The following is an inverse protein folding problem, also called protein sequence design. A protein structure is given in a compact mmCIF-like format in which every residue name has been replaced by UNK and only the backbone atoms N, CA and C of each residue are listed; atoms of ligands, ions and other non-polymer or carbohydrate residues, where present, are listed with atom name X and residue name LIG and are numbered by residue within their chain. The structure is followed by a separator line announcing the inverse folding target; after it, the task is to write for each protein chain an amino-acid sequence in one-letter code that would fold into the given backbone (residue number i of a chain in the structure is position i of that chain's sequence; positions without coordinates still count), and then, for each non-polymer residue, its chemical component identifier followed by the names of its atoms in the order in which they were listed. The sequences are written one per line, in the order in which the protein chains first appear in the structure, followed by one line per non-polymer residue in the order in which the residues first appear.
data_IF_715079252460
#
_entry.id   IF_715079252460
#
_cell.length_a   1.000
_cell.length_b   1.000
_cell.length_c   1.000
_cell.angle_alpha   90.00
_cell.angle_beta   90.00
_cell.angle_gamma   90.00
#
_symmetry.space_group_name_H-M   'P 1'
#
loop_
_entity.id
_entity.type
_entity.pdbx_description
1 polymer ?
#
# COMPACT_ATOMS: atom_id res chain seq x y z
N UNK A 1 25.35 -22.23 -2.40
CA UNK A 1 24.75 -21.04 -3.18
C UNK A 1 24.05 -20.02 -2.48
N UNK A 2 24.91 -18.70 -2.75
CA UNK A 2 24.53 -17.34 -1.77
C UNK A 2 23.16 -17.17 -2.32
N UNK A 3 21.84 -16.41 -2.10
CA UNK A 3 21.06 -15.81 -2.59
C UNK A 3 21.45 -14.21 -2.78
N UNK A 4 20.67 -14.26 -4.21
CA UNK A 4 21.15 -12.62 -4.99
C UNK A 4 19.53 -12.11 -4.36
N UNK A 5 19.67 -11.08 -4.01
CA UNK A 5 18.61 -10.06 -3.97
C UNK A 5 18.10 -9.67 -5.48
N UNK A 6 16.92 -9.56 -5.55
CA UNK A 6 16.54 -9.33 -7.45
C UNK A 6 16.00 -8.13 -7.19
N UNK A 7 14.98 -7.64 -6.36
CA UNK A 7 14.06 -6.22 -5.99
C UNK A 7 13.16 -6.34 -4.72
N UNK A 8 13.28 -4.84 -4.47
CA UNK A 8 12.57 -4.63 -2.97
C UNK A 8 11.38 -4.47 -3.05
N UNK A 9 10.20 -4.69 -2.33
CA UNK A 9 8.48 -4.30 -2.73
C UNK A 9 8.35 -4.03 -1.30
N UNK A 10 7.35 -2.13 -1.17
CA UNK A 10 6.59 -2.15 -0.31
C UNK A 10 5.48 -1.82 -0.58
N UNK A 11 4.57 -3.17 0.54
CA UNK A 11 3.14 -2.90 0.76
C UNK A 11 2.01 -1.63 1.40
N UNK A 12 2.63 -0.93 1.49
CA UNK A 12 2.02 0.73 2.51
C UNK A 12 0.20 0.37 3.22
N UNK A 13 -0.18 -0.45 2.30
CA UNK A 13 -1.46 -0.82 2.92
C UNK A 13 -1.53 -2.33 2.69
N UNK A 14 -2.05 -2.95 4.09
CA UNK A 14 -2.41 -4.86 3.85
C UNK A 14 -3.47 -4.85 2.38
N UNK A 15 -2.68 -6.10 1.86
CA UNK A 15 -3.75 -6.73 0.71
C UNK A 15 -4.12 -5.84 -0.66
N UNK A 16 -3.34 -4.68 -0.71
CA UNK A 16 -3.47 -3.52 -1.72
C UNK A 16 -1.99 -3.94 -2.73
N UNK A 17 -2.36 -3.29 -3.38
CA UNK A 17 -0.43 -3.45 -4.58
C UNK A 17 0.37 -2.64 -4.00
N UNK A 18 1.73 -3.77 -4.13
CA UNK A 18 2.76 -3.02 -3.68
C UNK A 18 3.84 -2.29 -4.53
N UNK A 19 4.79 -1.47 -4.52
CA UNK A 19 5.31 -0.41 -5.18
C UNK A 19 7.53 -1.05 -5.30
N UNK A 20 7.75 -0.97 -6.37
CA UNK A 20 8.86 -1.42 -6.41
C UNK A 20 10.04 -0.21 -5.69
N UNK A 21 10.48 -0.20 -4.66
CA UNK A 21 11.55 0.69 -4.66
C UNK A 21 13.27 -0.01 -4.52
N UNK A 22 14.30 1.24 -4.94
CA UNK A 22 15.41 0.92 -4.92
C UNK A 22 16.03 0.57 -3.72
N UNK A 23 15.89 0.95 -2.72
CA UNK A 23 16.29 0.51 -1.59
C UNK A 23 15.15 0.85 -0.62
N UNK A 24 15.28 0.56 0.92
CA UNK A 24 14.41 0.85 2.00
C UNK A 24 14.85 0.84 3.01
N UNK A 25 14.81 1.58 4.26
CA UNK A 25 14.83 1.43 5.70
C UNK A 25 14.24 0.87 6.14
N UNK A 26 14.99 0.15 7.40
CA UNK A 26 14.56 -0.93 8.39
C UNK A 26 14.04 0.03 10.10
N UNK A 27 13.48 -0.22 10.42
CA UNK A 27 13.40 0.26 11.40
C UNK A 27 12.43 -0.94 12.62
N UNK A 28 12.33 -0.77 14.02
CA UNK A 28 11.86 -2.16 14.77
C UNK A 28 10.79 -2.78 14.71
N UNK A 29 9.66 -2.22 13.25
CA UNK A 29 8.85 -2.54 12.87
C UNK A 29 8.62 -2.81 11.37
N UNK A 30 10.18 -3.02 11.16
CA UNK A 30 10.22 -3.71 9.72
C UNK A 30 10.85 -2.38 8.54
N UNK A 31 10.56 -2.90 7.64
CA UNK A 31 10.68 -1.68 6.07
C UNK A 31 9.79 -0.90 6.96
N UNK A 32 10.17 0.59 6.49
CA UNK A 32 9.54 1.72 6.71
C UNK A 32 8.71 2.03 5.81
N UNK A 33 7.61 2.07 6.46
CA UNK A 33 6.57 2.54 5.51
C UNK A 33 5.61 1.06 5.31
N UNK A 34 6.12 -0.02 4.83
CA UNK A 34 5.75 -1.21 4.88
C UNK A 34 4.51 -1.58 5.85
N UNK A 35 3.23 -2.12 5.38
CA UNK A 35 2.14 -2.33 6.06
C UNK A 35 1.44 -1.29 7.50
N UNK A 36 1.87 -0.21 7.30
CA UNK A 36 1.26 0.84 8.12
C UNK A 36 -0.03 1.12 8.34
N UNK A 37 -0.78 0.49 6.95
CA UNK A 37 -2.02 1.19 6.93
C UNK A 37 -3.15 -0.42 6.76
N UNK A 38 -4.15 -0.12 7.24
CA UNK A 38 -5.39 -1.41 7.04
C UNK A 38 -6.61 -0.74 6.27
N UNK A 39 -7.26 -1.37 5.95
CA UNK A 39 -8.56 -1.18 5.31
C UNK A 39 -9.72 -1.85 6.45
N UNK A 40 -10.57 -1.23 6.55
CA UNK A 40 -11.66 -1.63 7.65
C UNK A 40 -13.06 -1.12 6.98
N UNK A 41 -14.27 -1.78 7.18
CA UNK A 41 -15.26 -1.29 6.79
C UNK A 41 -16.09 -0.44 8.23
N UNK A 42 -17.01 -0.39 8.01
CA UNK A 42 -17.78 0.73 8.72
C UNK A 42 -18.01 -0.30 10.14
N UNK A 43 -18.17 -1.66 9.97
CA UNK A 43 -17.87 -2.13 11.12
C UNK A 43 -17.05 -2.44 12.28
N UNK A 44 -15.70 -1.70 11.39
CA UNK A 44 -14.22 -1.79 11.55
C UNK A 44 -13.98 -3.32 11.37
N UNK A 45 -14.76 -4.04 10.74
CA UNK A 45 -13.87 -4.96 10.26
C UNK A 45 -12.56 -5.28 9.40
N UNK A 46 -12.23 -6.15 9.77
CA UNK A 46 -10.64 -6.03 8.84
C UNK A 46 -11.25 -6.16 6.86
N UNK A 47 -10.59 -5.84 6.05
CA UNK A 47 -11.09 -6.13 4.62
C UNK A 47 -9.65 -7.05 4.00
N UNK A 48 -9.88 -7.87 3.54
CA UNK A 48 -8.52 -8.48 2.93
C UNK A 48 -8.11 -8.89 1.59
N UNK A 49 -7.43 -9.19 0.81
CA UNK A 49 -7.62 -9.65 -1.13
C UNK A 49 -8.02 -11.24 -0.67
N UNK A 50 -8.04 -12.01 0.34
CA UNK A 50 -8.53 -13.46 0.63
C UNK A 50 -10.30 -13.19 0.07
N UNK A 51 -10.60 -12.35 0.80
CA UNK A 51 -12.52 -12.03 0.53
C UNK A 51 -12.82 -10.99 0.04
N UNK A 52 -11.99 -9.99 -0.69
CA UNK A 52 -11.84 -9.16 -1.82
C UNK A 52 -10.70 -8.89 -2.79
N UNK A 53 -10.85 -9.95 -3.82
CA UNK A 53 -9.51 -10.04 -4.37
C UNK A 53 -9.02 -8.53 -5.19
N UNK A 54 -10.35 -8.12 -5.95
CA UNK A 54 -10.28 -6.72 -6.49
C UNK A 54 -9.52 -5.65 -5.57
N UNK A 55 -8.97 -5.56 -4.20
CA UNK A 55 -8.27 -4.88 -3.03
C UNK A 55 -6.72 -5.01 -4.24
N UNK A 56 -6.14 -5.71 -5.24
CA UNK A 56 -5.56 -6.20 -5.60
C UNK A 56 -4.96 -5.06 -6.97
N UNK A 57 -6.17 -4.56 -7.27
CA UNK A 57 -6.35 -3.25 -8.25
C UNK A 57 -6.07 -2.11 -8.05
N UNK A 58 -5.96 -1.54 -6.35
CA UNK A 58 -6.06 -0.55 -6.17
C UNK A 58 -4.44 -0.24 -6.07
N UNK A 59 -3.54 0.57 -6.62
CA UNK A 59 -2.98 1.23 -6.65
C UNK A 59 -2.23 1.94 -5.73
N UNK A 60 -1.11 2.02 -5.18
CA UNK A 60 -0.36 2.53 -3.95
C UNK A 60 0.44 3.79 -4.20
N UNK A 61 0.75 4.50 -3.96
CA UNK A 61 2.36 5.03 -3.64
C UNK A 61 1.90 6.13 -2.67
N UNK A 62 3.53 6.16 -2.03
CA UNK A 62 3.98 6.74 -0.84
C UNK A 62 5.40 7.54 -0.61
N UNK A 63 4.89 9.04 0.04
CA UNK A 63 5.55 9.99 0.01
C UNK A 63 5.72 9.93 1.52
N UNK A 64 6.81 11.00 1.77
CA UNK A 64 7.53 11.73 3.11
C UNK A 64 5.91 12.03 4.23
N UNK A 65 4.68 12.20 3.50
CA UNK A 65 3.53 13.08 4.16
C UNK A 65 2.08 12.16 3.71
N UNK A 66 2.20 11.22 2.78
CA UNK A 66 1.11 10.88 2.43
C UNK A 66 0.82 9.36 2.12
N UNK A 67 -0.27 9.09 2.26
CA UNK A 67 -0.61 7.59 1.14
C UNK A 67 -1.44 8.15 -0.11
N UNK A 68 -1.01 8.02 -1.14
CA UNK A 68 -2.24 8.17 -2.10
C UNK A 68 -2.66 6.82 -2.56
N UNK A 69 -3.93 6.78 -3.07
CA UNK A 69 -4.64 5.52 -3.47
C UNK A 69 -5.61 5.26 -4.17
N UNK A 70 -5.02 4.69 -5.84
CA UNK A 70 -5.73 5.18 -6.72
C UNK A 70 -6.35 4.00 -7.70
N UNK A 71 -7.89 4.27 -8.04
CA UNK A 71 -8.11 2.60 -8.78
C UNK A 71 -7.52 2.67 -9.87
N UNK A 72 -7.69 1.02 -10.33
CA UNK A 72 -6.84 0.85 -11.77
C UNK A 72 -7.71 1.49 -13.10
N UNK A 73 -7.11 2.31 -14.02
CA UNK A 73 -8.13 2.67 -14.66
C UNK A 73 -9.18 1.49 -15.45
N UNK A 74 -9.94 1.92 -15.82
CA UNK A 74 -11.07 0.92 -16.38
C UNK A 74 -11.33 0.94 -17.72
N UNK A 75 -10.99 0.38 -18.98
CA UNK A 75 -11.43 0.79 -20.30
C UNK A 75 -12.78 0.85 -20.34
N UNK A 76 -13.58 0.47 -19.45
CA UNK A 76 -15.27 0.46 -19.43
C UNK A 76 -16.14 2.05 -18.84
N UNK A 77 -15.07 3.02 -18.24
CA UNK A 77 -15.48 3.94 -17.47
C UNK A 77 -14.49 5.11 -18.08
N UNK A 78 -15.27 6.22 -18.51
CA UNK A 78 -14.91 7.55 -18.92
C UNK A 78 -14.60 8.12 -17.99
N UNK A 79 -14.54 7.77 -16.42
CA UNK A 79 -14.19 8.72 -15.48
C UNK A 79 -12.63 8.35 -15.32
N UNK A 80 -12.28 9.60 -15.20
CA UNK A 80 -10.90 9.80 -14.29
C UNK A 80 -10.97 8.90 -13.11
N UNK A 81 -9.46 7.85 -13.43
CA UNK A 81 -9.52 7.00 -11.82
C UNK A 81 -9.28 7.61 -10.61
N UNK A 82 -10.63 7.43 -9.90
CA UNK A 82 -10.65 8.13 -8.32
C UNK A 82 -8.99 8.15 -7.81
N UNK A 83 -9.06 8.97 -7.31
CA UNK A 83 -7.83 8.84 -6.54
C UNK A 83 -7.96 9.92 -4.93
N UNK A 84 -7.45 9.27 -3.98
CA UNK A 84 -7.48 9.71 -2.29
C UNK A 84 -6.19 9.90 -1.75
N UNK A 85 -6.08 11.02 -1.30
CA UNK A 85 -5.21 11.28 -0.27
C UNK A 85 -4.58 11.17 1.19
N UNK A 86 -4.36 10.72 1.60
CA UNK A 86 -4.17 9.98 3.21
C UNK A 86 -3.21 10.75 3.90
N UNK A 87 -3.28 11.62 4.95
CA UNK A 87 -2.30 12.03 5.79
C UNK A 87 -1.35 10.78 6.38
N UNK A 88 0.37 10.48 6.30
CA UNK A 88 0.50 9.15 6.82
C UNK A 88 0.87 10.02 8.78
N UNK A 89 0.43 9.25 9.66
CA UNK A 89 0.99 8.92 10.64
C UNK A 89 2.23 8.72 10.73
N UNK A 90 3.09 9.72 11.81
CA UNK A 90 4.00 9.09 12.05
C UNK A 90 4.31 7.65 12.60
N UNK A 91 5.57 7.02 12.40
CA UNK A 91 5.25 5.76 13.13
C UNK A 91 5.87 5.44 14.60
N UNK A 92 4.54 5.16 15.68
CA UNK A 92 4.44 5.24 16.93
C UNK A 92 5.72 5.30 17.65
N UNK A 93 7.15 5.21 17.43
CA UNK A 93 8.27 4.38 18.01
C UNK A 93 9.24 5.48 17.22
N UNK A 94 8.93 6.66 16.66
CA UNK A 94 9.96 7.80 16.23
C UNK A 94 9.75 8.93 17.19
#
# INVERSE_FOLDING_TARGET
MTPTLTGLFLYPVKSLAGISVPFASLDGLGLVGDRRFLVIDETGRFLTQRTLPRMALIATALDATHLTLSAAPSPFSSLDPASIRIPRAPDPAA
#
